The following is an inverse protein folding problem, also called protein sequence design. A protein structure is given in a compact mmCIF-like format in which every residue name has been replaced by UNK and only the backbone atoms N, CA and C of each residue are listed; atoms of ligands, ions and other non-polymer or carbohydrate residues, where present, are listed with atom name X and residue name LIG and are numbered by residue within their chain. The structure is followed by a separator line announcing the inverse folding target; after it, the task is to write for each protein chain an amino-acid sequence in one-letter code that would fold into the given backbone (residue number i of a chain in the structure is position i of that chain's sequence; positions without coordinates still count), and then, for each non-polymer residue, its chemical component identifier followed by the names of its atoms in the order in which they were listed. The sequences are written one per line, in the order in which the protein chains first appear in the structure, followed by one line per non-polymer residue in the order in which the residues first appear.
data_IF_290856278533
#
_entry.id   IF_290856278533
#
_cell.length_a   1.000
_cell.length_b   1.000
_cell.length_c   1.000
_cell.angle_alpha   90.00
_cell.angle_beta   90.00
_cell.angle_gamma   90.00
#
_symmetry.space_group_name_H-M   'P 1'
#
loop_
_entity.id
_entity.type
_entity.pdbx_description
1 polymer ?
#
# COMPACT_ATOMS: atom_id res chain seq x y z
N UNK A 1 -4.16 0.15 -22.32
CA UNK A 1 -4.36 1.94 -21.36
C UNK A 1 -3.40 2.27 -21.35
N UNK A 2 -3.69 3.44 -22.10
CA UNK A 2 -2.72 4.37 -22.49
C UNK A 2 -2.07 5.34 -21.80
N UNK A 3 -1.23 5.71 -21.40
CA UNK A 3 -0.24 6.62 -20.92
C UNK A 3 -0.07 7.85 -21.25
N UNK A 4 -0.34 9.00 -21.59
CA UNK A 4 0.25 10.34 -21.86
C UNK A 4 1.37 10.94 -21.45
N UNK A 5 1.73 10.56 -20.35
CA UNK A 5 3.07 11.19 -20.34
C UNK A 5 4.07 9.92 -20.98
N UNK A 6 3.79 8.86 -21.55
CA UNK A 6 4.67 7.54 -21.78
C UNK A 6 5.03 8.24 -23.70
N UNK A 7 3.96 8.94 -24.42
CA UNK A 7 4.20 9.49 -25.40
C UNK A 7 5.32 10.34 -25.51
N UNK A 8 5.18 11.49 -25.07
CA UNK A 8 6.64 12.50 -25.18
C UNK A 8 7.48 12.17 -23.95
N UNK A 9 7.52 11.11 -22.83
CA UNK A 9 8.58 10.81 -21.94
C UNK A 9 8.98 9.47 -21.65
N UNK A 10 10.12 9.13 -21.30
CA UNK A 10 10.46 8.00 -20.68
C UNK A 10 10.05 7.84 -19.19
N UNK A 11 9.26 7.57 -18.85
CA UNK A 11 8.76 7.68 -17.33
C UNK A 11 9.08 6.33 -16.40
N UNK A 12 10.52 6.81 -15.67
CA UNK A 12 10.75 5.98 -14.67
C UNK A 12 10.44 5.99 -13.62
N UNK A 13 9.54 7.20 -12.77
CA UNK A 13 9.31 7.55 -11.13
C UNK A 13 8.02 6.77 -10.94
N UNK A 14 7.23 6.07 -11.43
CA UNK A 14 5.93 5.27 -11.82
C UNK A 14 5.81 4.78 -10.09
N UNK A 15 7.02 3.77 -9.46
CA UNK A 15 7.39 4.00 -7.92
C UNK A 15 6.73 5.16 -6.77
N UNK A 16 6.93 6.43 -7.54
CA UNK A 16 7.02 7.62 -6.57
C UNK A 16 5.12 7.93 -7.02
N UNK A 17 4.73 8.08 -8.07
CA UNK A 17 3.86 8.26 -8.61
C UNK A 17 3.45 8.29 -10.05
N UNK A 18 3.01 7.06 -9.86
CA UNK A 18 2.05 6.44 -10.80
C UNK A 18 1.63 7.79 -12.27
N UNK A 19 1.48 7.13 -13.34
CA UNK A 19 1.02 7.87 -14.58
C UNK A 19 -0.59 7.97 -14.24
N UNK A 20 -1.11 8.69 -15.24
CA UNK A 20 -2.64 8.57 -15.06
C UNK A 20 -2.84 8.63 -16.70
N UNK A 21 -4.01 7.16 -16.62
CA UNK A 21 -4.30 6.99 -18.00
C UNK A 21 -5.96 7.90 -18.86
N UNK A 22 -5.89 7.87 -19.47
CA UNK A 22 -6.83 9.00 -20.06
C UNK A 22 -8.21 8.34 -19.57
N UNK A 23 -8.47 7.29 -19.52
CA UNK A 23 -9.89 6.39 -19.01
C UNK A 23 -10.18 7.28 -17.47
N UNK A 24 -9.21 6.85 -16.93
CA UNK A 24 -9.30 7.42 -15.55
C UNK A 24 -9.81 9.17 -15.18
N UNK A 25 -9.29 9.45 -16.03
CA UNK A 25 -9.82 10.78 -16.33
C UNK A 25 -11.31 11.03 -16.10
N UNK A 26 -11.82 10.31 -17.15
CA UNK A 26 -12.89 10.23 -17.46
C UNK A 26 -14.24 9.80 -16.56
N UNK A 27 -13.45 8.53 -16.22
CA UNK A 27 -13.98 8.05 -14.69
C UNK A 27 -14.26 9.16 -13.62
N UNK A 28 -13.21 9.45 -13.53
CA UNK A 28 -13.44 10.56 -12.14
C UNK A 28 -14.10 11.71 -12.36
N UNK A 29 -14.10 12.30 -13.56
CA UNK A 29 -15.14 13.32 -13.68
C UNK A 29 -16.52 12.76 -14.02
N UNK A 30 -16.78 11.46 -14.19
CA UNK A 30 -18.62 10.77 -13.85
C UNK A 30 -18.52 11.32 -12.69
N UNK A 31 -17.85 10.09 -12.15
CA UNK A 31 -17.92 9.63 -10.31
C UNK A 31 -18.25 11.15 -9.82
N UNK A 32 -17.40 12.49 -9.91
CA UNK A 32 -17.59 13.85 -9.46
C UNK A 32 -18.68 13.95 -9.47
N UNK A 33 -19.42 14.01 -10.83
CA UNK A 33 -20.54 14.55 -10.81
C UNK A 33 -22.04 14.36 -10.54
N UNK A 34 -21.73 12.72 -10.50
CA UNK A 34 -22.81 11.84 -9.71
C UNK A 34 -23.08 11.94 -8.44
N UNK A 35 -21.63 12.42 -7.88
CA UNK A 35 -21.75 12.33 -6.37
C UNK A 35 -22.16 13.96 -6.26
N UNK A 36 -21.90 14.88 -7.25
CA UNK A 36 -22.57 16.52 -6.78
C UNK A 36 -24.21 16.30 -7.45
N UNK A 37 -24.87 14.98 -8.20
CA UNK A 37 -26.37 14.84 -8.42
C UNK A 37 -26.70 14.60 -7.43
N UNK A 38 -26.36 13.84 -6.73
CA UNK A 38 -26.82 12.60 -5.93
C UNK A 38 -26.50 12.37 -4.48
N UNK A 39 -25.51 13.11 -4.57
CA UNK A 39 -25.00 13.69 -2.98
C UNK A 39 -25.01 12.22 -2.13
N UNK A 40 -25.48 12.20 -0.88
CA UNK A 40 -25.63 10.55 -0.47
C UNK A 40 -26.44 9.12 -0.66
N UNK A 41 -27.13 9.66 -1.72
CA UNK A 41 -27.80 8.61 -2.84
C UNK A 41 -26.37 7.15 -3.11
N UNK A 42 -25.77 8.46 -3.65
CA UNK A 42 -25.09 7.77 -4.37
C UNK A 42 -23.59 7.38 -3.84
N UNK A 43 -23.79 7.64 -3.02
CA UNK A 43 -23.17 6.59 -1.66
C UNK A 43 -23.55 5.42 -0.85
N UNK A 44 -24.81 5.46 -1.20
CA UNK A 44 -25.52 3.60 -0.95
C UNK A 44 -25.25 2.59 -2.06
N UNK A 45 -24.70 3.09 -3.07
CA UNK A 45 -23.88 1.58 -3.56
C UNK A 45 -22.42 1.51 -3.46
N UNK A 46 -22.15 2.19 -2.67
CA UNK A 46 -20.53 2.35 -2.72
C UNK A 46 -20.13 0.95 -1.85
N UNK A 47 -20.96 0.39 -0.84
CA UNK A 47 -20.34 -1.12 -0.59
C UNK A 47 -20.14 -1.92 -1.69
N UNK A 48 -21.15 -2.03 -2.76
CA UNK A 48 -21.02 -3.41 -3.69
C UNK A 48 -19.77 -2.95 -4.76
N UNK A 49 -19.87 -1.44 -4.86
CA UNK A 49 -18.30 -0.81 -5.78
C UNK A 49 -17.24 -1.31 -5.34
N UNK A 50 -17.45 -1.08 -3.64
CA UNK A 50 -16.38 -1.62 -2.65
C UNK A 50 -15.80 -2.69 -2.78
N UNK A 51 -16.72 -3.63 -2.95
CA UNK A 51 -16.42 -5.21 -2.77
C UNK A 51 -16.64 -5.86 -4.20
N UNK A 52 -16.61 -5.26 -5.20
CA UNK A 52 -16.41 -5.68 -6.67
C UNK A 52 -14.73 -5.20 -6.86
N UNK A 53 -14.37 -3.92 -5.95
CA UNK A 53 -12.63 -3.60 -6.87
C UNK A 53 -11.97 -4.67 -5.41
N UNK A 54 -12.48 -4.89 -4.53
CA UNK A 54 -11.73 -5.87 -3.46
C UNK A 54 -11.72 -7.00 -4.25
N UNK A 55 -12.93 -7.80 -4.79
CA UNK A 55 -12.45 -8.90 -5.91
C UNK A 55 -11.82 -8.95 -6.92
N UNK A 56 -11.24 -7.66 -7.43
CA UNK A 56 -10.84 -7.83 -8.40
C UNK A 56 -9.15 -7.55 -7.86
N UNK A 57 -8.71 -7.22 -7.10
CA UNK A 57 -6.84 -6.93 -6.18
C UNK A 57 -7.27 -8.39 -5.75
N UNK A 58 -8.13 -9.10 -5.28
CA UNK A 58 -7.79 -10.64 -4.91
C UNK A 58 -8.11 -11.41 -5.97
N UNK A 59 -8.39 -11.34 -7.05
CA UNK A 59 -8.02 -12.22 -8.36
C UNK A 59 -6.49 -11.92 -8.84
N UNK A 60 -6.11 -10.52 -8.84
CA UNK A 60 -5.15 -10.50 -9.83
C UNK A 60 -3.73 -10.42 -8.60
N UNK A 61 -4.13 -10.43 -7.31
CA UNK A 61 -3.19 -11.10 -5.79
C UNK A 61 -3.38 -12.49 -5.47
N UNK A 62 -4.55 -13.24 -6.02
CA UNK A 62 -4.27 -14.92 -5.77
C UNK A 62 -5.02 -14.84 -4.46
N UNK A 63 -5.85 -14.02 -4.19
CA UNK A 63 -6.25 -14.05 -2.38
C UNK A 63 -7.75 -14.12 -2.59
N UNK A 64 -8.09 -14.07 -1.61
CA UNK A 64 -9.54 -13.98 -1.48
C UNK A 64 -10.14 -12.38 -1.23
N UNK A 65 -11.03 -11.60 -1.57
CA UNK A 65 -11.86 -10.53 -1.26
C UNK A 65 -11.64 -10.06 0.15
N UNK A 66 -11.98 -10.98 1.07
CA UNK A 66 -11.84 -11.03 2.39
C UNK A 66 -10.39 -10.79 3.29
N UNK A 67 -9.39 -10.86 2.39
CA UNK A 67 -8.32 -9.85 2.98
C UNK A 67 -7.41 -9.35 2.53
N UNK A 68 -8.28 -9.03 1.46
CA UNK A 68 -8.17 -7.14 0.64
C UNK A 68 -8.38 -6.17 1.45
N UNK A 69 -7.61 -5.26 2.53
CA UNK A 69 -7.62 -4.10 3.12
C UNK A 69 -7.44 -3.18 2.44
N UNK A 70 -8.24 -1.79 1.95
CA UNK A 70 -8.19 -0.84 1.44
C UNK A 70 -7.76 0.29 2.31
N UNK A 71 -6.45 1.29 2.20
CA UNK A 71 -6.64 2.30 3.05
C UNK A 71 -6.28 3.38 2.23
N UNK A 72 -6.01 4.87 3.04
CA UNK A 72 -5.69 5.79 2.29
C UNK A 72 -4.09 5.67 1.58
N UNK A 73 -3.43 5.49 2.25
CA UNK A 73 -1.73 5.35 2.05
C UNK A 73 -1.11 4.08 2.28
N UNK A 74 0.10 3.85 2.24
CA UNK A 74 0.90 2.97 2.22
C UNK A 74 1.17 3.05 4.06
N UNK A 75 1.08 4.47 4.22
CA UNK A 75 1.89 4.91 6.19
C UNK A 75 0.97 4.50 6.87
N UNK A 76 -0.36 5.25 6.56
CA UNK A 76 -1.95 4.28 7.49
C UNK A 76 -1.75 2.83 7.53
N UNK A 77 -1.63 2.22 5.99
CA UNK A 77 -2.14 0.78 6.51
C UNK A 77 -1.06 0.68 7.22
N UNK A 78 0.00 0.72 7.17
CA UNK A 78 1.45 -0.03 7.75
C UNK A 78 1.32 0.23 9.06
N UNK A 79 1.07 1.45 9.33
CA UNK A 79 0.18 1.92 10.76
C UNK A 79 -0.11 1.36 11.77
N UNK A 80 -1.73 1.07 10.85
CA UNK A 80 -2.49 0.18 11.68
C UNK A 80 -2.37 -1.33 11.62
N UNK A 81 -1.30 -1.83 10.67
CA UNK A 81 -0.94 -3.30 11.31
C UNK A 81 0.47 -3.12 12.53
N UNK A 82 1.21 -2.19 12.47
CA UNK A 82 1.83 -1.78 13.80
C UNK A 82 0.96 -1.88 14.91
N UNK A 83 -0.34 -1.51 14.87
CA UNK A 83 -0.72 -1.18 16.30
C UNK A 83 -1.30 -2.42 17.08
N UNK A 84 -1.38 -3.37 16.24
CA UNK A 84 -2.09 -4.64 16.18
C UNK A 84 -1.21 -5.79 16.48
N UNK A 85 0.32 -5.42 16.33
CA UNK A 85 1.24 -6.29 16.60
C UNK A 85 1.64 -6.35 18.08
N UNK A 86 2.09 -7.47 18.72
CA UNK A 86 2.57 -7.54 20.02
C UNK A 86 3.90 -6.81 20.06
N UNK A 87 3.58 -5.14 20.93
CA UNK A 87 4.51 -4.57 21.52
C UNK A 87 5.84 -5.35 21.65
N UNK A 88 6.34 -5.90 22.08
CA UNK A 88 7.61 -6.74 22.15
C UNK A 88 7.79 -7.30 20.98
N UNK A 89 7.55 -7.60 19.95
CA UNK A 89 8.16 -7.88 18.90
C UNK A 89 9.40 -6.97 17.98
N UNK A 90 10.44 -6.95 17.42
CA UNK A 90 11.59 -6.79 17.20
C UNK A 90 11.56 -6.56 15.87
N UNK A 91 12.02 -5.90 15.37
CA UNK A 91 11.90 -4.96 13.97
C UNK A 91 13.64 -5.40 13.40
N UNK A 92 13.57 -5.84 12.16
CA UNK A 92 15.01 -5.88 11.39
C UNK A 92 14.92 -4.96 9.91
N UNK A 93 15.20 -3.93 10.34
CA UNK A 93 15.15 -3.04 9.12
C UNK A 93 16.37 -3.01 8.10
N UNK A 94 16.22 -2.94 6.92
CA UNK A 94 17.31 -2.16 6.25
C UNK A 94 17.28 -0.80 6.21
N UNK A 95 19.26 -0.27 6.51
CA UNK A 95 19.29 0.87 6.26
C UNK A 95 18.90 1.59 4.65
N UNK A 96 18.25 2.90 4.88
CA UNK A 96 18.25 3.30 3.53
C UNK A 96 16.76 2.82 2.89
N UNK A 97 15.84 2.36 3.91
CA UNK A 97 14.75 1.31 3.59
C UNK A 97 14.17 2.91 3.44
N UNK A 98 12.53 3.05 2.90
CA UNK A 98 11.92 3.92 2.76
C UNK A 98 11.25 4.60 3.96
N UNK A 99 11.77 6.04 4.15
CA UNK A 99 11.80 6.59 5.47
C UNK A 99 10.42 5.85 6.46
N UNK A 100 9.52 5.90 5.51
CA UNK A 100 7.82 5.75 6.43
C UNK A 100 7.77 4.41 7.41
N UNK A 101 8.76 3.92 6.62
CA UNK A 101 8.81 2.67 7.47
C UNK A 101 9.75 2.59 8.66
N UNK A 102 10.91 2.95 8.63
CA UNK A 102 11.55 3.28 9.63
C UNK A 102 10.76 4.25 10.97
N UNK A 103 10.35 5.63 10.44
CA UNK A 103 9.97 6.36 11.35
C UNK A 103 8.21 5.98 11.79
N UNK A 104 7.70 4.85 11.04
CA UNK A 104 6.61 3.64 11.92
C UNK A 104 6.68 3.37 12.82
N UNK A 105 7.75 2.06 12.65
CA UNK A 105 8.46 1.20 13.63
C UNK A 105 9.01 1.85 14.93
N UNK A 106 9.80 3.39 14.41
CA UNK A 106 9.96 4.41 16.04
C UNK A 106 9.16 4.65 16.32
N UNK A 107 8.03 5.45 15.88
CA UNK A 107 7.22 6.00 16.84
C UNK A 107 5.99 5.58 16.99
N UNK A 108 6.19 4.01 16.93
CA UNK A 108 5.28 2.95 17.55
C UNK A 108 5.89 2.17 18.76
N UNK A 109 7.28 2.95 18.96
CA UNK A 109 8.15 2.28 20.16
C UNK A 109 8.69 1.25 19.77
N UNK A 110 8.64 0.19 19.03
CA UNK A 110 9.39 -1.59 18.36
C UNK A 110 10.51 -1.09 19.07
N UNK A 111 11.19 -2.14 19.25
CA UNK A 111 12.75 -2.41 19.63
C UNK A 111 13.08 -2.81 17.66
N UNK A 112 14.60 -2.55 17.62
CA UNK A 112 14.47 -2.79 15.55
C UNK A 112 15.87 -3.15 16.12
N UNK A 113 16.63 -3.84 14.96
CA UNK A 113 18.21 -3.35 14.37
C UNK A 113 17.95 -3.03 12.65
N UNK A 114 19.24 -3.15 12.83
CA UNK A 114 19.82 -2.81 10.79
C UNK A 114 20.06 -3.73 10.38
N UNK A 115 19.92 -3.86 9.20
CA UNK A 115 21.11 -4.11 8.23
C UNK A 115 21.48 -3.37 7.30
N UNK A 116 22.54 -3.61 6.44
CA UNK A 116 23.32 -2.55 5.38
C UNK A 116 22.30 -2.73 4.28
N UNK A 117 21.99 -3.80 3.93
CA UNK A 117 20.58 -4.14 3.00
C UNK A 117 20.36 -5.32 2.32
N UNK A 118 19.86 -5.43 1.81
CA UNK A 118 18.47 -6.99 1.53
C UNK A 118 19.32 -7.73 1.13
N UNK A 119 20.99 -7.80 0.62
CA UNK A 119 21.17 -9.34 0.96
C UNK A 119 21.96 -9.57 2.54
N UNK A 120 22.11 -8.53 2.81
CA UNK A 120 22.53 -8.99 4.96
C UNK A 120 20.88 -9.59 5.46
N UNK A 121 19.63 -9.02 4.82
CA UNK A 121 18.34 -9.54 5.33
C UNK A 121 18.37 -10.46 5.44
N UNK A 122 17.91 -11.14 3.83
CA UNK A 122 18.10 -12.35 3.45
C UNK A 122 19.09 -13.27 4.17
N UNK A 123 20.07 -12.92 4.28
CA UNK A 123 21.83 -14.07 4.93
C UNK A 123 20.90 -14.09 6.09
N UNK A 124 20.49 -12.89 6.99
CA UNK A 124 20.21 -12.82 8.82
C UNK A 124 18.89 -13.56 8.60
N UNK A 125 17.97 -13.96 7.97
CA UNK A 125 17.12 -14.53 7.92
C UNK A 125 17.01 -16.52 7.45
N UNK A 126 17.67 -16.59 6.58
CA UNK A 126 17.94 -17.77 6.20
C UNK A 126 19.35 -18.52 7.38
N UNK A 127 20.37 -17.80 8.12
CA UNK A 127 20.35 -18.16 8.95
C UNK A 127 20.11 -18.61 10.22
N UNK A 128 18.65 -18.36 10.41
CA UNK A 128 18.06 -18.60 11.57
C UNK A 128 18.19 -18.06 12.88
N UNK A 129 19.18 -16.79 12.71
CA UNK A 129 19.53 -15.73 13.65
C UNK A 129 18.61 -15.40 14.23
N UNK A 130 17.33 -15.12 14.04
CA UNK A 130 16.19 -14.70 14.46
C UNK A 130 15.64 -15.29 15.56
N UNK A 131 16.55 -15.42 16.83
CA UNK A 131 16.59 -15.82 17.85
C UNK A 131 15.51 -15.26 18.62
N UNK A 132 14.21 -15.90 18.62
CA UNK A 132 12.86 -15.36 19.44
C UNK A 132 13.14 -15.70 20.86
N UNK A 133 13.93 -14.62 21.13
CA UNK A 133 13.73 -14.50 22.94
C UNK A 133 12.16 -14.42 23.25
#
# INVERSE_FOLDING_TARGET
MNFPISEEYIYFDSAKSSGMYKELLSWRTNHDKLLLEKGSQFRSNHKSFMDEFRTGLGNFFHTQKTNVYLTQSFSIGFKSVLNILDPNLKFLLVKEDYPSIIEQVESNGFQYNYVENTYELEKTILKGNLKTN
#
